data_IF_831205510056
#
_entry.id   IF_831205510056
#
_cell.length_a   1.000
_cell.length_b   1.000
_cell.length_c   1.000
_cell.angle_alpha   90.00
_cell.angle_beta   90.00
_cell.angle_gamma   90.00
#
_symmetry.space_group_name_H-M   'P 1'
#
loop_
_entity.id
_entity.type
_entity.pdbx_description
1 polymer ?
#
# COMPACT_ATOMS: atom_id res chain seq x y z
N UNK A 1 -4.71 15.87 -40.38
CA UNK A 1 -5.91 15.42 -38.89
C UNK A 1 -5.57 14.38 -39.08
N UNK A 2 -4.47 13.84 -37.73
CA UNK A 2 -4.61 12.86 -37.28
C UNK A 2 -4.08 12.73 -35.65
N UNK A 3 -5.85 13.99 -35.08
CA UNK A 3 -5.31 13.70 -33.39
C UNK A 3 -5.72 12.32 -32.91
N UNK A 4 -4.60 11.50 -32.80
CA UNK A 4 -5.16 10.06 -31.83
C UNK A 4 -4.25 10.27 -30.55
N UNK A 5 -5.71 10.17 -29.36
CA UNK A 5 -5.44 9.59 -28.10
C UNK A 5 -4.00 9.38 -27.96
N UNK A 6 -4.01 10.15 -26.69
CA UNK A 6 -2.73 9.46 -25.48
C UNK A 6 -3.56 10.22 -24.20
N UNK A 7 -4.05 9.84 -23.76
CA UNK A 7 -4.33 9.90 -22.35
C UNK A 7 -3.20 9.02 -21.61
N UNK A 8 -2.38 9.76 -21.60
CA UNK A 8 -0.76 9.54 -20.35
C UNK A 8 -1.86 10.24 -19.05
N UNK A 9 -2.50 9.37 -18.03
CA UNK A 9 -2.56 9.27 -17.43
C UNK A 9 -1.65 9.51 -16.24
N UNK A 10 -1.49 11.17 -15.98
CA UNK A 10 -0.80 12.02 -14.74
C UNK A 10 -1.18 10.74 -13.29
N UNK A 11 -0.38 9.55 -13.43
CA UNK A 11 -0.26 8.80 -12.22
C UNK A 11 0.66 9.33 -11.20
N UNK A 12 0.38 10.02 -10.20
CA UNK A 12 1.23 10.90 -8.96
C UNK A 12 0.30 11.12 -8.12
N UNK A 13 -0.53 10.48 -7.71
CA UNK A 13 -0.35 10.22 -6.20
C UNK A 13 -0.51 8.79 -5.45
N UNK A 14 0.57 7.90 -5.46
CA UNK A 14 0.32 6.44 -5.31
C UNK A 14 0.77 5.58 -4.32
N UNK A 15 1.39 5.86 -3.40
CA UNK A 15 3.12 5.26 -2.66
C UNK A 15 2.61 4.95 -1.35
N UNK A 16 2.28 3.82 -0.84
CA UNK A 16 1.61 3.82 0.71
C UNK A 16 2.71 2.70 1.26
N UNK A 17 3.13 3.18 2.67
CA UNK A 17 4.08 2.57 2.84
C UNK A 17 3.57 1.30 3.81
N UNK A 18 4.04 -0.27 3.40
CA UNK A 18 3.76 -1.28 4.29
C UNK A 18 3.72 -1.12 5.60
N UNK A 19 3.18 -1.52 5.97
CA UNK A 19 3.16 -1.61 8.16
C UNK A 19 3.56 -2.77 8.57
N UNK A 20 3.94 -3.72 7.76
CA UNK A 20 4.54 -5.32 8.01
C UNK A 20 6.45 -5.08 7.98
N UNK A 21 6.55 -4.64 6.69
CA UNK A 21 7.75 -4.30 6.08
C UNK A 21 8.67 -3.09 6.18
N UNK A 22 7.69 -2.07 6.04
CA UNK A 22 7.99 -0.46 5.71
C UNK A 22 8.58 -0.42 4.55
N UNK A 23 8.37 -0.81 3.49
CA UNK A 23 8.42 -1.08 2.25
C UNK A 23 7.64 -0.44 1.33
N UNK A 24 7.74 0.78 0.44
CA UNK A 24 6.90 1.20 -0.16
C UNK A 24 5.87 0.73 -1.11
N UNK A 25 5.09 0.74 -0.74
CA UNK A 25 3.91 0.19 -1.92
C UNK A 25 3.36 0.92 -2.86
N UNK A 26 3.50 1.06 -4.37
CA UNK A 26 2.74 1.61 -5.46
C UNK A 26 1.41 1.22 -5.76
N UNK A 27 0.25 2.03 -5.28
CA UNK A 27 -1.22 1.87 -5.57
C UNK A 27 -1.10 1.59 -6.66
N UNK A 28 -1.44 0.30 -7.32
CA UNK A 28 -1.80 -0.11 -8.19
C UNK A 28 -3.04 -1.30 -8.34
N UNK A 29 -3.79 -1.30 -10.14
CA UNK A 29 -4.45 -2.38 -9.79
C UNK A 29 -4.14 -3.71 -9.34
N UNK A 30 -2.76 -4.19 -9.26
CA UNK A 30 -2.36 -5.47 -8.39
C UNK A 30 -1.77 -5.07 -7.05
N UNK A 31 -1.95 -3.76 -6.71
CA UNK A 31 -1.67 -3.35 -5.48
C UNK A 31 -2.53 -4.15 -4.61
N UNK A 32 -1.81 -5.20 -3.12
CA UNK A 32 -2.55 -5.89 -2.33
C UNK A 32 -3.14 -4.72 -0.73
N UNK A 33 -4.31 -4.46 -1.21
CA UNK A 33 -5.22 -4.07 -0.38
C UNK A 33 -6.03 -4.61 0.82
N UNK A 34 -5.53 -3.89 2.25
CA UNK A 34 -6.72 -4.95 3.40
C UNK A 34 -6.99 -3.70 3.80
N UNK A 35 -8.67 -3.84 3.86
CA UNK A 35 -9.08 -2.85 5.10
C UNK A 35 -9.72 -3.51 6.69
N UNK A 36 -8.96 -2.08 7.30
CA UNK A 36 -9.01 -2.90 9.39
C UNK A 36 -9.40 -1.41 9.21
N UNK A 37 -10.44 -1.27 10.07
CA UNK A 37 -10.84 -0.32 11.29
C UNK A 37 -11.23 0.99 10.54
N UNK A 38 -11.78 0.57 9.01
CA UNK A 38 -12.22 1.55 8.40
C UNK A 38 -10.97 2.39 7.49
N UNK A 39 -9.65 1.76 7.69
CA UNK A 39 -8.71 2.66 7.28
C UNK A 39 -7.82 1.57 6.30
N UNK A 40 -7.95 1.90 5.06
CA UNK A 40 -7.01 1.07 3.56
C UNK A 40 -5.66 0.89 3.66
N UNK A 41 -4.93 -0.45 4.13
CA UNK A 41 -3.26 -0.44 3.96
C UNK A 41 -3.27 -1.14 2.94
N UNK A 42 -1.68 -0.77 2.44
CA UNK A 42 -1.22 -1.62 1.36
C UNK A 42 -0.64 -2.24 1.93
N UNK A 43 -0.07 -3.31 0.99
CA UNK A 43 1.22 -4.38 1.35
C UNK A 43 1.59 -4.59 -0.09
N UNK A 44 3.48 -4.91 -0.02
CA UNK A 44 4.38 -5.16 -1.27
C UNK A 44 3.88 -6.71 -1.54
N UNK A 45 3.34 -7.78 -0.98
CA UNK A 45 3.56 -8.59 -1.18
C UNK A 45 1.74 -9.33 -0.47
N UNK A 46 1.67 -10.77 -0.63
CA UNK A 46 0.11 -11.39 -0.02
C UNK A 46 0.96 -12.08 1.51
N UNK A 47 2.38 -12.13 1.46
CA UNK A 47 2.87 -12.42 2.51
C UNK A 47 2.66 -11.67 4.02
N UNK A 48 2.69 -10.29 3.80
CA UNK A 48 2.77 -9.05 4.30
C UNK A 48 1.27 -9.03 4.84
N UNK A 49 0.28 -9.11 3.56
CA UNK A 49 -1.12 -8.93 4.26
C UNK A 49 -1.44 -9.94 5.13
N UNK A 50 -1.07 -11.28 4.84
CA UNK A 50 -1.35 -12.56 5.73
C UNK A 50 -0.69 -12.12 7.45
N UNK A 51 0.72 -12.00 7.25
CA UNK A 51 1.30 -11.26 8.51
C UNK A 51 0.53 -10.27 9.15
N UNK A 52 -0.02 -9.06 8.48
CA UNK A 52 -1.18 -8.36 9.32
C UNK A 52 -1.98 -8.87 9.39
N UNK A 53 -2.68 -9.60 9.07
CA UNK A 53 -3.95 -9.92 9.33
C UNK A 53 -4.22 -10.69 10.57
N UNK A 54 -3.09 -11.43 10.55
CA UNK A 54 -2.85 -12.23 12.13
C UNK A 54 -2.73 -11.80 13.39
N UNK A 55 -1.91 -10.38 13.12
CA UNK A 55 -1.58 -9.40 14.21
C UNK A 55 -2.09 -7.82 13.81
N UNK A 56 -3.21 -7.54 13.32
CA UNK A 56 -2.78 -6.06 12.51
C UNK A 56 -2.33 -5.26 14.09
N UNK A 57 -2.91 -5.11 15.33
CA UNK A 57 -2.72 -4.11 16.00
C UNK A 57 -1.48 -4.07 16.45
N UNK A 58 -0.87 -5.36 16.48
CA UNK A 58 0.81 -4.88 16.75
C UNK A 58 1.42 -4.33 15.48
N UNK A 59 1.50 -4.68 14.44
CA UNK A 59 2.15 -3.82 12.90
C UNK A 59 1.59 -2.33 12.79
N UNK A 60 0.22 -1.98 13.52
CA UNK A 60 -0.21 -0.63 13.61
C UNK A 60 0.18 -0.21 15.44
N UNK A 61 0.10 -0.39 15.89
CA UNK A 61 0.99 0.20 17.52
C UNK A 61 2.35 0.01 17.28
N UNK A 62 3.20 -0.41 16.95
CA UNK A 62 4.20 -0.22 16.65
C UNK A 62 4.80 0.37 15.23
N UNK A 63 4.07 0.43 14.20
CA UNK A 63 4.31 1.55 13.17
C UNK A 63 5.44 1.03 12.60
N UNK A 64 6.32 1.58 11.19
CA UNK A 64 7.49 2.17 11.05
C UNK A 64 8.01 2.88 12.47
N UNK A 65 8.91 1.69 13.12
CA UNK A 65 9.24 2.42 14.30
C UNK A 65 10.23 3.45 14.00
N UNK A 66 10.31 4.54 13.81
CA UNK A 66 11.24 5.99 13.95
C UNK A 66 11.39 6.27 15.43
N UNK A 67 11.83 5.02 16.27
CA UNK A 67 13.12 5.15 17.27
C UNK A 67 14.51 5.48 16.81
N UNK A 68 13.86 6.90 16.34
CA UNK A 68 15.09 8.38 17.07
C UNK A 68 16.56 8.30 16.58
#
# INVERSE_FOLDING_TARGET
>A
MHDQHSSKQDLAPGEHIDPVCGMTVEEGPDAITYEYNATKYYFCAPGCRRAFEKDPEKWLRDGPQGHM
#
